data_IF_781464877141
#
_entry.id   IF_781464877141
#
_cell.length_a   1.000
_cell.length_b   1.000
_cell.length_c   1.000
_cell.angle_alpha   90.00
_cell.angle_beta   90.00
_cell.angle_gamma   90.00
#
_symmetry.space_group_name_H-M   'P 1'
#
loop_
_entity.id
_entity.type
_entity.pdbx_description
1 polymer ?
#
# COMPACT_ATOMS: atom_id res chain seq x y z
N UNK A 1 9.81 12.16 5.34
CA UNK A 1 9.06 12.02 6.70
C UNK A 1 8.15 11.19 5.73
N UNK A 2 8.13 10.35 6.08
CA UNK A 2 6.81 8.88 5.46
C UNK A 2 5.81 8.90 5.97
N UNK A 3 4.41 9.02 5.88
CA UNK A 3 3.35 9.11 6.48
C UNK A 3 2.15 7.51 6.50
N UNK A 4 1.19 7.54 7.46
CA UNK A 4 0.39 6.59 7.43
C UNK A 4 1.05 5.02 7.60
N UNK A 5 0.76 3.91 6.86
CA UNK A 5 1.71 2.81 7.17
C UNK A 5 3.11 3.05 7.07
N UNK A 6 3.68 3.12 6.36
CA UNK A 6 5.49 3.95 6.15
C UNK A 6 6.07 4.25 7.18
N UNK A 7 4.96 5.39 8.45
CA UNK A 7 5.95 6.03 9.16
C UNK A 7 6.34 5.42 9.62
N UNK A 8 6.27 3.95 10.02
CA UNK A 8 7.03 3.09 11.16
C UNK A 8 8.36 3.25 10.90
N UNK A 9 8.97 3.13 9.58
CA UNK A 9 10.50 2.92 9.10
C UNK A 9 11.11 4.15 8.36
N UNK A 10 10.26 5.47 8.88
CA UNK A 10 10.35 6.70 8.77
C UNK A 10 12.33 6.82 9.58
N UNK A 11 12.11 6.37 10.31
CA UNK A 11 13.73 6.30 11.19
C UNK A 11 14.68 6.00 11.06
N UNK A 12 16.23 6.36 10.48
CA UNK A 12 17.03 5.21 10.32
C UNK A 12 17.43 3.71 11.00
N UNK A 13 16.97 3.67 12.58
CA UNK A 13 17.38 2.53 13.55
C UNK A 13 16.31 1.36 12.62
N UNK A 14 14.87 1.69 12.44
CA UNK A 14 14.23 0.93 12.06
C UNK A 14 14.11 0.92 10.73
N UNK A 15 14.55 1.59 9.93
CA UNK A 15 14.86 1.54 8.73
C UNK A 15 15.73 0.13 7.93
N UNK A 16 16.90 0.66 9.22
CA UNK A 16 18.64 -0.15 8.39
C UNK A 16 18.08 -1.76 9.42
N UNK A 17 17.18 -1.44 10.45
CA UNK A 17 16.72 -3.54 10.10
C UNK A 17 15.74 -4.80 8.86
N UNK A 18 15.70 -3.94 8.21
CA UNK A 18 15.59 -4.70 6.96
C UNK A 18 16.12 -6.02 6.49
N UNK A 19 15.31 -6.99 6.27
CA UNK A 19 15.74 -8.29 6.47
C UNK A 19 15.21 -8.75 4.64
N UNK A 20 15.56 -9.65 4.04
CA UNK A 20 15.11 -10.22 2.89
C UNK A 20 14.51 -12.03 3.51
N UNK A 21 13.39 -12.07 3.08
CA UNK A 21 12.50 -13.10 3.59
C UNK A 21 13.08 -14.12 2.48
N UNK A 22 13.95 -15.77 3.23
CA UNK A 22 14.15 -16.68 2.65
C UNK A 22 13.50 -17.23 1.04
N UNK A 23 12.04 -17.51 1.41
CA UNK A 23 11.13 -18.34 0.93
C UNK A 23 10.77 -17.71 -0.70
N UNK A 24 9.98 -15.75 -0.47
CA UNK A 24 9.59 -15.32 -0.93
C UNK A 24 10.25 -14.21 -1.93
N UNK A 25 11.51 -14.15 -0.74
CA UNK A 25 12.02 -12.91 -1.31
C UNK A 25 11.62 -11.03 -0.92
N UNK A 26 10.92 -11.22 -0.23
CA UNK A 26 10.20 -10.00 0.04
C UNK A 26 10.74 -9.67 0.76
N UNK A 27 11.51 -8.01 1.04
CA UNK A 27 11.89 -7.20 1.35
C UNK A 27 11.43 -6.61 2.87
N UNK A 28 11.73 -7.03 4.09
CA UNK A 28 10.89 -6.63 5.22
C UNK A 28 11.60 -6.24 6.33
N UNK A 29 10.90 -5.21 6.72
CA UNK A 29 11.50 -4.71 7.96
C UNK A 29 10.20 -5.14 9.36
N UNK A 30 10.56 -4.87 10.75
CA UNK A 30 10.28 -4.89 11.63
C UNK A 30 8.72 -4.39 11.62
N UNK A 31 7.48 -4.92 12.26
CA UNK A 31 6.19 -4.53 12.64
C UNK A 31 5.39 -4.86 11.42
N UNK A 32 5.84 -6.12 11.09
CA UNK A 32 5.30 -6.43 9.37
C UNK A 32 5.08 -5.74 8.57
N UNK A 33 5.71 -4.53 8.21
CA UNK A 33 5.82 -3.65 7.00
C UNK A 33 6.83 -4.79 5.92
N UNK A 34 5.96 -4.90 4.40
CA UNK A 34 6.98 -5.74 3.48
C UNK A 34 6.15 -5.42 2.33
N UNK A 35 7.79 -5.00 1.16
CA UNK A 35 7.40 -5.05 -0.01
C UNK A 35 8.08 -6.18 -0.90
N UNK A 36 7.03 -6.38 -1.95
CA UNK A 36 7.00 -7.64 -2.85
C UNK A 36 8.47 -7.33 -4.11
N UNK A 37 9.29 -8.56 -4.31
CA UNK A 37 10.38 -7.66 -5.07
C UNK A 37 9.53 -7.45 -6.70
N UNK A 38 8.47 -7.87 -6.94
CA UNK A 38 7.96 -7.87 -8.48
C UNK A 38 7.37 -5.71 -7.85
N UNK A 39 7.16 -5.88 -7.18
CA UNK A 39 6.54 -4.23 -6.45
C UNK A 39 7.60 -2.84 -6.83
N UNK A 40 9.31 -3.50 -5.95
CA UNK A 40 10.32 -2.74 -6.06
C UNK A 40 10.75 -2.88 -7.33
N UNK A 41 10.78 -3.38 -8.05
CA UNK A 41 11.41 -4.08 -9.67
C UNK A 41 10.52 -2.99 -10.91
N UNK A 42 9.40 -3.03 -9.98
CA UNK A 42 8.19 -1.97 -11.02
C UNK A 42 8.31 -3.43 -12.19
N UNK A 43 8.09 -4.60 -12.00
CA UNK A 43 7.97 -5.57 -13.01
C UNK A 43 6.01 -5.37 -13.49
N UNK A 44 5.52 -5.01 -12.64
CA UNK A 44 3.84 -5.08 -12.52
C UNK A 44 3.74 -3.30 -12.52
N UNK A 45 2.61 -3.21 -13.50
CA UNK A 45 1.92 -1.75 -13.85
C UNK A 45 1.06 -1.94 -12.74
N UNK A 46 1.13 -0.95 -12.12
CA UNK A 46 0.88 -0.06 -10.68
C UNK A 46 -0.55 0.21 -11.01
N UNK A 47 -1.45 -0.92 -10.09
CA UNK A 47 -2.88 -0.85 -9.85
C UNK A 47 -3.80 0.54 -10.33
N UNK A 48 -3.83 1.11 -11.32
CA UNK A 48 -4.20 2.60 -11.91
C UNK A 48 -5.49 2.25 -11.19
N UNK A 49 -6.36 3.77 -10.26
CA UNK A 49 -7.11 4.01 -9.23
C UNK A 49 -8.63 3.77 -10.25
N UNK A 50 -9.24 2.66 -10.06
CA UNK A 50 -10.11 2.75 -10.76
C UNK A 50 -11.08 3.27 -9.54
N UNK A 51 -11.51 4.37 -10.59
CA UNK A 51 -11.97 5.36 -9.99
C UNK A 51 -13.88 5.21 -9.72
N UNK A 52 -14.21 4.82 -8.85
CA UNK A 52 -15.44 4.30 -8.45
C UNK A 52 -16.25 4.92 -9.67
N UNK A 53 -17.29 4.50 -10.01
CA UNK A 53 -18.54 4.75 -11.32
C UNK A 53 -19.40 4.78 -10.51
N UNK A 54 -20.30 5.90 -9.92
CA UNK A 54 -21.53 5.82 -9.79
C UNK A 54 -22.67 4.99 -10.96
N UNK A 55 -22.95 3.76 -10.16
CA UNK A 55 -24.16 3.03 -11.49
C UNK A 55 -25.22 3.57 -11.33
N UNK A 56 -25.76 4.08 -10.34
CA UNK A 56 -26.98 4.51 -9.95
C UNK A 56 -26.99 5.62 -8.60
N UNK A 57 -27.92 6.72 -8.81
CA UNK A 57 -28.42 7.48 -7.86
C UNK A 57 -29.77 7.60 -7.50
N UNK A 58 -29.87 7.65 -6.15
CA UNK A 58 -31.27 7.50 -5.99
C UNK A 58 -31.71 8.66 -5.29
N UNK A 59 -32.43 9.42 -5.27
CA UNK A 59 -32.72 10.63 -4.47
C UNK A 59 -34.44 10.44 -3.79
N UNK A 60 -34.79 10.53 -2.57
CA UNK A 60 -35.61 10.87 -1.76
C UNK A 60 -36.56 11.90 -2.74
N UNK A 61 -37.68 11.62 -3.57
CA UNK A 61 -38.57 13.01 -3.43
C UNK A 61 -39.33 13.18 -2.31
N UNK A 62 -39.44 14.22 -1.71
CA UNK A 62 -40.67 14.40 -0.85
C UNK A 62 -42.06 15.01 -1.27
N UNK A 63 -42.74 13.85 -1.45
CA UNK A 63 -44.02 13.90 -2.00
C UNK A 63 -44.92 15.18 -1.02
N UNK A 64 -45.21 16.28 -1.40
CA UNK A 64 -46.31 17.34 -0.74
C UNK A 64 -47.25 16.69 -0.34
#
# INVERSE_FOLDING_TARGET
>A
MLDGLLSSIDNDETFAAVTVEEVSGTVCWPGGIDLDPVVLHGDEVAASAIRPRVMREYRLQQTQ
#
